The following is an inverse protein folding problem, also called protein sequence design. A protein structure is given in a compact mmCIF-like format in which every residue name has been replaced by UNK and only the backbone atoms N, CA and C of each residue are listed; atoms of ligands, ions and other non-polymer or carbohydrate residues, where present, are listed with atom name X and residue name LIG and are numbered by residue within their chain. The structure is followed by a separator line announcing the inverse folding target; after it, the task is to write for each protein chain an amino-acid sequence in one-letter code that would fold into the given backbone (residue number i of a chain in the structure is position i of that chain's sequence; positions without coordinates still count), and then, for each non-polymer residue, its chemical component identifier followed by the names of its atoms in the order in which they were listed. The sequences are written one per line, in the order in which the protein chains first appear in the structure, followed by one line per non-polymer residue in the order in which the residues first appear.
data_IF_631842844693
#
_entry.id   IF_631842844693
#
_cell.length_a   1.000
_cell.length_b   1.000
_cell.length_c   1.000
_cell.angle_alpha   90.00
_cell.angle_beta   90.00
_cell.angle_gamma   90.00
#
_symmetry.space_group_name_H-M   'P 1'
#
loop_
_entity.id
_entity.type
_entity.pdbx_description
1 polymer ?
#
# COMPACT_ATOMS: atom_id res chain seq x y z
N UNK A 1 -35.76 43.37 6.36
CA UNK A 1 -35.65 42.02 6.44
C UNK A 1 -33.86 41.39 6.36
N UNK A 2 -32.94 41.21 7.11
CA UNK A 2 -32.10 40.75 6.88
C UNK A 2 -31.77 39.38 6.48
N UNK A 3 -31.37 39.74 5.10
CA UNK A 3 -31.58 37.86 4.26
C UNK A 3 -30.43 36.88 5.32
N UNK A 4 -30.87 36.26 6.08
CA UNK A 4 -29.69 35.00 6.44
C UNK A 4 -29.83 34.12 5.64
N UNK A 5 -28.51 34.51 4.92
CA UNK A 5 -28.09 33.49 3.70
C UNK A 5 -27.24 32.63 4.39
N UNK A 6 -26.54 32.09 4.11
CA UNK A 6 -25.95 30.60 4.36
C UNK A 6 -25.05 30.80 3.25
N UNK A 7 -23.57 31.75 4.62
CA UNK A 7 -22.21 32.05 3.67
C UNK A 7 -21.76 30.83 4.23
N UNK A 8 -21.99 29.80 2.64
CA UNK A 8 -20.99 28.93 2.56
C UNK A 8 -19.16 29.06 2.48
N UNK A 9 -18.40 28.76 3.25
CA UNK A 9 -17.03 28.76 2.94
C UNK A 9 -16.64 27.46 2.12
N UNK A 10 -15.81 27.99 1.35
CA UNK A 10 -14.86 26.70 0.86
C UNK A 10 -14.27 25.41 1.74
N UNK A 11 -14.02 25.59 3.16
CA UNK A 11 -13.84 25.20 4.02
C UNK A 11 -15.01 23.99 4.50
N UNK A 12 -16.15 25.00 4.62
CA UNK A 12 -17.65 24.12 4.79
C UNK A 12 -17.96 23.13 3.71
N UNK A 13 -17.72 23.71 2.31
CA UNK A 13 -17.78 22.76 1.77
C UNK A 13 -16.96 21.37 0.94
N UNK A 14 -15.52 21.82 1.16
CA UNK A 14 -14.76 20.61 1.18
C UNK A 14 -14.97 19.52 2.95
N UNK A 15 -15.71 19.94 3.88
CA UNK A 15 -16.30 19.04 5.28
C UNK A 15 -17.13 18.24 4.71
N UNK A 16 -18.17 18.73 3.88
CA UNK A 16 -19.71 18.40 3.88
C UNK A 16 -18.89 17.43 2.50
N UNK A 17 -18.18 17.66 1.03
CA UNK A 17 -17.57 16.62 0.35
C UNK A 17 -17.03 15.09 0.90
N UNK A 18 -16.14 15.45 1.76
CA UNK A 18 -15.39 14.41 2.60
C UNK A 18 -16.08 13.72 3.69
N UNK A 19 -16.89 14.10 3.99
CA UNK A 19 -17.88 13.29 5.04
C UNK A 19 -18.64 12.54 4.51
N UNK A 20 -19.44 13.47 3.40
CA UNK A 20 -20.12 12.09 2.21
C UNK A 20 -19.52 11.12 1.40
N UNK A 21 -18.31 11.27 0.90
CA UNK A 21 -17.50 10.46 0.27
C UNK A 21 -17.27 9.53 0.92
N UNK A 22 -17.10 9.66 2.29
CA UNK A 22 -17.00 8.84 3.50
C UNK A 22 -18.40 7.74 3.88
N UNK A 23 -19.53 8.36 3.80
CA UNK A 23 -21.18 7.51 4.29
C UNK A 23 -21.12 6.75 2.31
N UNK A 24 -21.17 7.81 1.36
CA UNK A 24 -21.34 7.13 0.16
C UNK A 24 -20.63 5.84 0.70
N UNK A 25 -19.12 5.78 0.22
CA UNK A 25 -18.14 4.36 0.31
C UNK A 25 -18.89 3.61 1.43
N UNK A 26 -19.09 3.96 2.71
CA UNK A 26 -19.94 2.52 3.35
C UNK A 26 -21.25 2.52 3.20
N UNK A 27 -22.17 2.89 1.95
CA UNK A 27 -23.02 2.76 2.11
C UNK A 27 -22.83 1.55 0.58
N UNK A 28 -22.14 1.98 -0.25
CA UNK A 28 -21.54 0.92 -1.31
C UNK A 28 -21.37 -0.10 -1.29
N UNK A 29 -20.41 -0.07 -0.10
CA UNK A 29 -19.05 -1.59 0.18
C UNK A 29 -19.45 -2.21 1.79
N UNK A 30 -20.60 -2.24 2.51
CA UNK A 30 -20.73 -2.43 3.32
C UNK A 30 -21.57 -3.99 3.65
N UNK A 31 -20.96 -5.28 4.20
CA UNK A 31 -19.97 -5.32 4.63
C UNK A 31 -18.42 -5.39 4.46
N UNK A 32 -18.52 -5.10 3.33
CA UNK A 32 -17.06 -4.86 2.87
C UNK A 32 -16.19 -6.21 1.88
N UNK A 33 -16.05 -5.51 0.85
CA UNK A 33 -15.42 -6.85 -0.39
C UNK A 33 -14.55 -7.84 0.05
N UNK A 34 -14.50 -8.94 -0.36
CA UNK A 34 -13.52 -9.87 0.57
C UNK A 34 -13.03 -10.75 -0.57
N UNK A 35 -11.74 -10.93 -1.10
CA UNK A 35 -11.17 -11.55 -1.54
C UNK A 35 -10.59 -12.63 -0.91
N UNK A 36 -9.94 -13.75 -1.87
CA UNK A 36 -9.61 -14.89 -1.23
C UNK A 36 -8.55 -14.36 -0.27
N UNK A 37 -7.79 -13.65 -0.32
CA UNK A 37 -6.69 -13.08 0.50
C UNK A 37 -7.31 -12.95 1.87
N UNK A 38 -8.42 -11.86 1.58
CA UNK A 38 -9.43 -10.90 2.54
C UNK A 38 -10.02 -12.64 4.08
N UNK A 39 -10.62 -13.63 2.69
CA UNK A 39 -11.15 -14.69 3.46
C UNK A 39 -9.89 -15.35 4.53
N UNK A 40 -9.08 -15.70 3.96
CA UNK A 40 -7.63 -16.32 4.32
C UNK A 40 -7.49 -16.02 5.69
N UNK A 41 -7.06 -14.39 6.11
CA UNK A 41 -6.57 -13.55 6.80
C UNK A 41 -7.95 -13.22 7.77
N UNK A 42 -9.18 -13.34 7.34
CA UNK A 42 -10.40 -13.32 8.27
C UNK A 42 -9.91 -15.09 8.94
N UNK A 43 -10.16 -15.69 8.01
CA UNK A 43 -9.77 -17.10 8.73
C UNK A 43 -8.80 -17.29 10.07
N UNK A 44 -7.69 -16.94 9.45
CA UNK A 44 -6.48 -16.44 10.45
C UNK A 44 -7.02 -15.89 11.84
N UNK A 45 -7.24 -15.16 11.45
CA UNK A 45 -8.13 -13.83 12.70
C UNK A 45 -8.80 -14.52 13.51
N UNK A 46 -9.97 -14.83 13.25
CA UNK A 46 -10.68 -16.52 14.03
C UNK A 46 -10.13 -17.40 14.36
N UNK A 47 -9.30 -18.15 14.02
CA UNK A 47 -9.31 -19.42 13.90
C UNK A 47 -7.92 -19.54 15.10
N UNK A 48 -7.11 -18.52 15.13
CA UNK A 48 -5.38 -18.13 15.38
C UNK A 48 -4.76 -19.18 14.89
N UNK A 49 -5.09 -19.36 13.82
CA UNK A 49 -3.95 -20.36 12.69
C UNK A 49 -3.10 -19.60 11.88
N UNK A 50 -2.11 -19.65 11.04
CA UNK A 50 -1.30 -19.16 10.19
C UNK A 50 -1.10 -20.14 9.15
N UNK A 51 -1.90 -19.57 7.93
CA UNK A 51 -2.13 -20.20 6.47
C UNK A 51 -1.30 -19.27 5.24
N UNK A 52 -1.10 -18.08 5.68
CA UNK A 52 -0.74 -17.38 4.53
C UNK A 52 0.66 -16.28 5.03
N UNK A 53 1.52 -16.64 3.84
CA UNK A 53 2.99 -16.02 4.34
C UNK A 53 3.06 -14.50 4.71
N UNK A 54 1.73 -13.56 4.52
CA UNK A 54 1.90 -12.35 5.38
C UNK A 54 2.37 -12.29 6.82
N UNK A 55 2.74 -11.32 7.07
CA UNK A 55 2.52 -10.75 8.24
C UNK A 55 1.28 -10.88 8.96
N UNK A 56 1.14 -11.39 10.62
CA UNK A 56 0.34 -11.87 11.49
C UNK A 56 -0.64 -10.42 11.34
N UNK A 57 0.08 -9.67 11.78
CA UNK A 57 -0.98 -8.14 12.45
C UNK A 57 -2.10 -7.87 11.83
N UNK A 58 -2.11 -7.84 10.38
CA UNK A 58 -3.48 -7.72 10.00
C UNK A 58 -4.20 -8.54 10.16
N UNK A 59 -4.56 -9.91 10.14
CA UNK A 59 -5.24 -10.86 10.47
C UNK A 59 -5.53 -10.76 12.34
N UNK A 60 -4.92 -9.94 12.61
CA UNK A 60 -4.82 -9.84 14.07
C UNK A 60 -6.00 -8.79 14.45
N UNK A 61 -5.64 -7.43 13.79
CA UNK A 61 -6.63 -6.41 13.32
C UNK A 61 -8.01 -6.63 13.10
N UNK A 62 -7.73 -7.70 12.08
CA UNK A 62 -9.32 -7.95 11.43
C UNK A 62 -9.94 -8.79 12.97
N UNK A 63 -9.35 -9.96 13.38
CA UNK A 63 -9.55 -10.61 14.67
C UNK A 63 -10.42 -9.62 15.88
N UNK A 64 -10.16 -8.48 15.91
CA UNK A 64 -9.91 -7.57 16.97
C UNK A 64 -11.46 -7.18 16.65
N UNK A 65 -11.62 -6.65 15.47
CA UNK A 65 -12.94 -6.09 14.84
C UNK A 65 -13.89 -7.05 14.78
N UNK A 66 -13.79 -8.23 14.59
CA UNK A 66 -14.41 -9.43 14.61
C UNK A 66 -15.07 -10.04 15.43
N UNK A 67 -14.38 -9.32 16.91
CA UNK A 67 -14.67 -9.92 18.27
C UNK A 67 -15.62 -9.32 18.82
N UNK A 68 -15.92 -7.88 17.71
CA UNK A 68 -16.69 -6.81 18.96
C UNK A 68 -17.76 -6.96 18.10
N UNK A 69 -17.74 -7.16 16.61
CA UNK A 69 -19.26 -6.67 15.28
C UNK A 69 -18.94 -8.47 14.60
N UNK A 70 -19.16 -9.35 14.74
CA UNK A 70 -19.16 -10.69 13.70
C UNK A 70 -18.97 -9.89 12.46
N UNK A 71 -18.19 -10.32 11.52
CA UNK A 71 -18.18 -10.07 10.55
C UNK A 71 -16.87 -8.73 10.12
N UNK A 72 -16.44 -8.03 9.16
CA UNK A 72 -15.94 -6.94 8.44
C UNK A 72 -16.18 -5.41 8.33
N UNK A 73 -17.52 -5.42 8.43
CA UNK A 73 -18.36 -4.29 8.71
C UNK A 73 -17.95 -3.07 9.64
N UNK A 74 -17.32 -3.70 11.00
CA UNK A 74 -16.88 -2.57 11.96
C UNK A 74 -14.76 -2.45 11.47
N UNK A 75 -14.55 -3.02 11.02
CA UNK A 75 -13.14 -2.62 10.64
C UNK A 75 -12.98 -2.24 9.57
N UNK A 76 -14.06 -2.20 7.97
CA UNK A 76 -14.61 -1.18 7.28
C UNK A 76 -14.67 0.29 8.10
N UNK A 77 -16.06 0.15 8.38
CA UNK A 77 -15.45 1.88 9.05
C UNK A 77 -14.87 2.49 9.96
N UNK A 78 -13.89 1.34 10.37
CA UNK A 78 -12.62 2.06 11.19
C UNK A 78 -11.68 2.38 10.31
N UNK A 79 -11.58 1.60 9.18
CA UNK A 79 -10.16 1.66 8.69
C UNK A 79 -10.55 2.82 7.60
N UNK A 80 -11.86 2.99 6.93
CA UNK A 80 -12.10 4.69 6.47
C UNK A 80 -12.52 5.59 7.17
N UNK A 81 -12.67 5.17 8.78
CA UNK A 81 -12.14 6.51 9.19
C UNK A 81 -11.16 7.17 9.97
N UNK A 82 -10.06 5.86 9.55
CA UNK A 82 -8.72 6.28 9.73
C UNK A 82 -7.99 7.04 8.50
N UNK A 83 -8.62 6.85 7.26
CA UNK A 83 -8.26 8.01 6.41
C UNK A 83 -9.38 9.24 6.35
N UNK A 84 -10.40 9.05 6.12
CA UNK A 84 -11.22 10.64 6.07
C UNK A 84 -11.35 11.55 6.93
N UNK A 85 -10.59 10.95 8.45
CA UNK A 85 -9.92 11.24 9.78
C UNK A 85 -9.31 12.31 9.46
N UNK A 86 -8.15 11.50 8.66
CA UNK A 86 -6.72 12.16 8.27
C UNK A 86 -6.91 13.02 7.49
N UNK A 87 -7.79 13.36 5.85
CA UNK A 87 -8.41 13.89 5.29
C UNK A 87 -8.86 15.04 5.31
N UNK A 88 -9.68 15.39 6.24
CA UNK A 88 -10.66 16.02 7.24
C UNK A 88 -9.57 16.85 7.83
N UNK A 89 -8.86 16.02 8.79
CA UNK A 89 -7.15 17.04 9.76
C UNK A 89 -6.66 17.97 8.92
N UNK A 90 -6.34 17.60 7.33
CA UNK A 90 -5.23 18.19 6.80
C UNK A 90 -5.84 19.89 6.61
N UNK A 91 -7.11 20.46 6.93
CA UNK A 91 -7.58 21.27 6.87
C UNK A 91 -7.20 22.34 7.95
N UNK A 92 -6.94 21.81 8.91
CA UNK A 92 -6.41 22.16 10.20
C UNK A 92 -5.23 22.46 9.97
N UNK A 93 -4.16 22.01 8.72
CA UNK A 93 -2.81 22.25 9.26
C UNK A 93 -2.48 23.63 7.81
N UNK A 94 -4.06 24.32 7.52
CA UNK A 94 -3.96 25.57 6.83
C UNK A 94 -4.70 26.75 7.55
N UNK A 95 -4.34 27.63 7.24
CA UNK A 95 -5.36 28.94 7.98
C UNK A 95 -6.80 29.02 7.61
N UNK A 96 -6.86 28.75 6.42
CA UNK A 96 -8.20 29.04 5.30
C UNK A 96 -8.03 28.09 4.59
N UNK A 97 -9.12 27.25 3.95
CA UNK A 97 -9.47 26.62 2.74
C UNK A 97 -9.68 27.23 1.50
N UNK A 98 -8.93 27.06 0.28
CA UNK A 98 -9.03 27.96 -1.20
C UNK A 98 -9.98 26.81 -1.59
N UNK A 99 -11.04 27.67 -2.55
CA UNK A 99 -11.76 27.27 -2.97
C UNK A 99 -11.18 25.85 -4.35
N UNK A 100 -10.03 26.24 -4.55
CA UNK A 100 -9.16 24.79 -5.41
C UNK A 100 -9.38 24.09 -4.72
N UNK A 101 -9.54 23.90 -3.55
CA UNK A 101 -9.77 22.21 -2.43
C UNK A 101 -11.29 21.84 -2.75
N UNK A 102 -12.31 22.38 -3.21
CA UNK A 102 -13.68 22.08 -3.27
C UNK A 102 -13.65 20.70 -4.40
N UNK A 103 -13.11 20.83 -5.77
CA UNK A 103 -13.19 20.49 -6.76
C UNK A 103 -12.39 19.10 -6.50
N UNK A 104 -11.27 19.32 -6.15
CA UNK A 104 -10.08 18.00 -5.73
C UNK A 104 -11.09 17.23 -4.62
N UNK A 105 -11.58 17.84 -3.56
CA UNK A 105 -12.40 16.84 -2.86
C UNK A 105 -13.76 16.33 -3.49
N UNK A 106 -14.20 17.23 -4.12
CA UNK A 106 -15.39 16.18 -5.00
C UNK A 106 -14.99 15.41 -5.93
N UNK A 107 -13.70 15.38 -6.47
CA UNK A 107 -12.69 13.92 -7.32
C UNK A 107 -12.83 12.87 -6.42
N UNK A 108 -12.57 13.02 -4.63
CA UNK A 108 -12.50 11.93 -3.92
C UNK A 108 -14.05 11.06 -3.74
N UNK A 109 -14.89 12.09 -3.98
CA UNK A 109 -16.64 11.57 -3.76
C UNK A 109 -16.54 10.47 -5.34
N UNK A 110 -16.36 10.93 -5.84
CA UNK A 110 -16.41 10.52 -7.49
C UNK A 110 -15.42 9.20 -8.04
N UNK A 111 -14.11 9.40 -7.44
CA UNK A 111 -12.97 8.33 -7.59
C UNK A 111 -13.63 6.91 -6.92
N UNK A 112 -13.50 6.13 -8.45
CA UNK A 112 -13.51 4.85 -7.95
C UNK A 112 -12.34 4.15 -7.23
N UNK A 113 -11.20 4.74 -6.99
CA UNK A 113 -10.02 4.32 -6.08
C UNK A 113 -10.39 4.87 -4.56
N UNK A 114 -11.01 5.73 -4.51
CA UNK A 114 -11.31 6.09 -2.73
C UNK A 114 -13.16 4.90 -2.83
N UNK A 115 -13.84 4.82 -3.89
CA UNK A 115 -15.27 4.71 -3.62
C UNK A 115 -15.56 3.01 -3.72
N UNK A 116 -14.31 2.47 -4.04
CA UNK A 116 -14.50 0.98 -4.55
C UNK A 116 -12.96 0.57 -3.22
N UNK A 117 -11.83 0.79 -3.51
CA UNK A 117 -10.89 0.61 -3.07
C UNK A 117 -10.60 0.63 -1.51
N UNK A 118 -11.67 1.18 -1.04
CA UNK A 118 -11.82 1.73 0.42
C UNK A 118 -12.97 0.73 1.28
N UNK A 119 -13.17 -0.01 0.76
CA UNK A 119 -14.40 -0.90 0.45
C UNK A 119 -13.96 -2.14 0.58
N UNK A 120 -12.86 -2.49 -0.01
CA UNK A 120 -11.91 -3.71 -0.10
C UNK A 120 -11.07 -3.93 0.71
N UNK A 121 -11.75 -5.41 1.82
CA UNK A 121 -11.10 -5.66 3.45
C UNK A 121 -9.33 -6.38 2.53
N UNK A 122 -8.30 -5.17 2.73
CA UNK A 122 -7.30 -5.66 2.32
C UNK A 122 -5.88 -4.68 2.82
N UNK A 123 -5.08 -5.84 3.10
CA UNK A 123 -3.92 -5.11 4.28
C UNK A 123 -3.16 -3.71 3.25
N UNK A 124 -3.63 -3.77 1.99
CA UNK A 124 -2.82 -2.76 1.01
C UNK A 124 -3.91 -1.45 1.66
N UNK A 125 -4.78 -2.00 1.90
CA UNK A 125 -5.86 -0.86 1.98
C UNK A 125 -5.39 -0.10 3.49
N UNK A 126 -5.29 -0.55 4.18
CA UNK A 126 -4.67 -0.51 5.70
C UNK A 126 -4.10 -0.06 5.92
N UNK A 127 -2.75 -0.77 5.33
CA UNK A 127 -1.69 -0.12 5.16
C UNK A 127 -1.24 1.59 4.46
N UNK A 128 -2.09 2.06 3.41
CA UNK A 128 -2.04 3.20 3.03
C UNK A 128 -2.97 4.25 3.51
N UNK A 129 -3.82 4.02 4.61
CA UNK A 129 -4.65 4.58 5.22
C UNK A 129 -3.93 4.89 6.53
N UNK A 130 -2.95 4.10 7.32
CA UNK A 130 -2.41 4.57 8.55
C UNK A 130 -0.98 5.03 8.42
N UNK A 131 -0.14 4.87 6.91
CA UNK A 131 0.78 5.83 6.36
C UNK A 131 0.33 7.00 6.39
N UNK A 132 -0.73 7.39 5.44
CA UNK A 132 -1.23 8.53 5.24
C UNK A 132 -1.48 9.25 6.37
N UNK A 133 -2.33 8.46 7.67
CA UNK A 133 -2.80 8.93 8.79
C UNK A 133 -1.15 9.66 9.78
N UNK A 134 -0.37 8.41 9.85
CA UNK A 134 0.89 8.91 9.93
C UNK A 134 1.69 9.85 9.94
N UNK A 135 1.91 10.11 8.92
CA UNK A 135 2.29 11.35 8.07
C UNK A 135 1.52 12.69 8.30
N UNK A 136 0.35 12.69 8.68
CA UNK A 136 -0.81 13.46 8.96
C UNK A 136 -0.04 14.05 9.87
N UNK A 137 -0.71 13.04 11.18
CA UNK A 137 0.06 13.50 12.34
C UNK A 137 1.28 13.59 12.54
N UNK A 138 2.27 13.75 11.57
CA UNK A 138 3.61 14.29 11.80
C UNK A 138 3.81 15.89 11.33
N UNK A 139 2.75 16.25 10.11
CA UNK A 139 2.88 17.18 9.73
C UNK A 139 2.19 17.96 10.52
N UNK A 140 0.93 17.02 11.36
CA UNK A 140 0.06 18.20 12.79
C UNK A 140 1.34 18.77 14.24
N UNK A 141 2.25 17.63 14.16
CA UNK A 141 3.54 17.41 15.03
C UNK A 141 4.33 18.80 14.78
N UNK A 142 4.67 19.12 13.32
CA UNK A 142 5.69 20.30 12.63
C UNK A 142 5.16 21.04 12.66
N UNK A 143 3.79 21.21 13.09
CA UNK A 143 3.06 22.90 12.65
C UNK A 143 2.83 23.09 14.55
N UNK A 144 2.75 22.12 15.35
CA UNK A 144 2.67 22.36 17.32
C UNK A 144 4.10 22.47 17.87
N UNK A 145 4.97 22.14 16.73
CA UNK A 145 6.35 22.13 17.20
C UNK A 145 7.19 23.10 17.75
N UNK A 146 6.82 24.73 17.45
CA UNK A 146 7.50 25.82 18.25
C UNK A 146 6.47 25.79 19.57
N UNK A 147 5.74 25.14 19.99
CA UNK A 147 5.35 25.45 21.62
C UNK A 147 6.30 24.81 22.83
N UNK A 148 6.45 25.24 23.67
CA UNK A 148 7.32 25.04 24.69
C UNK A 148 7.43 23.53 24.93
N UNK A 149 7.01 22.16 24.36
CA UNK A 149 6.93 21.14 24.83
C UNK A 149 6.47 20.62 23.23
N UNK A 150 7.23 19.64 23.02
CA UNK A 150 7.00 18.44 21.72
C UNK A 150 5.47 17.50 22.16
N UNK A 151 4.44 18.40 20.83
CA UNK A 151 3.23 17.22 20.69
C UNK A 151 3.45 16.12 21.23
N UNK A 152 3.58 15.49 21.96
CA UNK A 152 3.78 13.63 22.84
C UNK A 152 2.89 13.01 22.45
N UNK A 153 1.37 13.59 22.11
CA UNK A 153 0.28 12.35 22.09
C UNK A 153 0.30 12.39 20.76
N UNK A 154 0.57 13.58 19.84
CA UNK A 154 0.62 13.91 18.07
C UNK A 154 1.77 12.58 17.53
N UNK A 155 2.69 12.88 17.75
CA UNK A 155 4.17 12.04 17.97
C UNK A 155 3.57 10.55 18.32
N UNK A 156 3.39 10.43 19.48
CA UNK A 156 2.95 8.66 20.02
C UNK A 156 1.92 7.85 18.80
N UNK A 157 0.81 8.42 18.44
CA UNK A 157 -0.20 8.25 17.58
C UNK A 157 0.71 8.18 16.20
N UNK A 158 1.53 9.31 15.49
CA UNK A 158 2.31 9.24 14.20
C UNK A 158 3.15 7.64 14.19
N UNK A 159 4.05 7.73 15.41
CA UNK A 159 4.91 6.30 15.03
C UNK A 159 4.09 5.02 15.15
N UNK A 160 3.16 4.58 16.24
CA UNK A 160 1.92 3.91 16.16
C UNK A 160 1.39 3.58 14.81
N UNK A 161 0.91 4.80 14.54
CA UNK A 161 0.38 4.58 12.89
C UNK A 161 0.89 3.47 11.65
N UNK A 162 2.35 4.43 11.78
CA UNK A 162 3.50 3.67 10.91
C UNK A 162 4.32 2.56 11.29
N UNK A 163 4.01 2.56 12.74
CA UNK A 163 4.42 0.87 13.53
C UNK A 163 3.96 -0.23 12.21
N UNK A 164 2.41 0.09 12.76
CA UNK A 164 1.27 -1.03 12.62
C UNK A 164 1.38 -0.89 10.98
N UNK A 165 1.51 0.49 10.26
CA UNK A 165 1.36 0.38 8.62
C UNK A 165 2.62 -0.83 8.27
N UNK A 166 3.87 -0.58 8.96
CA UNK A 166 4.91 -1.30 8.54
C UNK A 166 4.74 -2.80 8.91
N UNK A 167 3.81 -3.37 9.47
CA UNK A 167 3.53 -4.78 10.32
C UNK A 167 2.31 -5.24 9.32
N UNK A 168 1.55 -4.34 8.77
CA UNK A 168 0.33 -4.58 7.77
C UNK A 168 0.58 -5.15 6.43
N UNK A 169 1.68 -4.68 6.19
CA UNK A 169 2.69 -4.94 4.48
C UNK A 169 4.68 -4.98 4.88
N UNK A 170 4.72 -6.36 5.00
CA UNK A 170 6.10 -6.33 5.24
C UNK A 170 7.55 -5.39 4.69
N UNK A 171 6.76 -5.19 3.22
CA UNK A 171 7.72 -3.81 2.48
C UNK A 171 7.35 -2.39 3.34
N UNK A 172 6.49 -2.68 4.22
CA UNK A 172 6.12 -1.59 4.40
C UNK A 172 7.02 -0.39 5.29
N UNK A 173 8.07 -1.00 5.84
CA UNK A 173 9.18 -0.75 7.16
C UNK A 173 10.03 0.46 6.27
N UNK A 174 9.76 -0.03 4.66
CA UNK A 174 10.37 1.72 3.85
C UNK A 174 10.22 2.97 4.18
N UNK A 175 8.83 3.27 4.69
CA UNK A 175 8.12 4.54 5.07
C UNK A 175 8.96 4.46 6.40
N UNK A 176 9.37 4.48 7.33
CA UNK A 176 10.01 4.47 8.26
C UNK A 176 11.21 5.25 8.11
N UNK A 177 12.41 5.60 7.15
CA UNK A 177 13.27 6.38 7.01
C UNK A 177 12.63 7.82 6.91
N UNK A 178 12.00 7.48 5.57
CA UNK A 178 11.16 8.94 5.21
C UNK A 178 10.43 9.81 6.58
N UNK A 179 9.46 8.73 7.32
CA UNK A 179 9.11 9.16 8.82
C UNK A 179 10.06 10.36 9.85
N UNK A 180 11.35 9.34 9.32
CA UNK A 180 12.44 9.72 10.21
C UNK A 180 13.03 11.49 10.01
N UNK A 181 13.48 11.50 8.53
CA UNK A 181 13.86 12.46 8.03
C UNK A 181 12.96 13.80 7.70
N UNK A 182 11.36 12.93 8.05
CA UNK A 182 10.60 14.16 8.32
C UNK A 182 10.62 15.17 10.08
N UNK A 183 10.68 14.15 10.69
CA UNK A 183 10.65 14.45 11.78
C UNK A 183 12.11 15.23 11.88
N UNK A 184 13.37 14.96 11.94
CA UNK A 184 14.61 15.61 11.16
C UNK A 184 14.59 16.67 11.02
N UNK A 185 13.95 17.04 10.08
CA UNK A 185 13.78 18.23 9.30
C UNK A 185 12.59 19.25 10.23
N UNK A 186 11.75 18.82 10.98
CA UNK A 186 11.02 19.39 11.80
C UNK A 186 11.96 20.35 13.13
N UNK A 187 12.43 19.47 13.74
CA UNK A 187 13.82 19.98 14.69
C UNK A 187 14.81 20.72 14.52
N UNK A 188 14.87 20.68 12.80
CA UNK A 188 16.00 21.53 12.36
C UNK A 188 16.91 22.82 13.10
N UNK A 189 15.42 23.51 13.61
CA UNK A 189 15.61 24.88 14.15
C UNK A 189 16.96 24.83 15.58
N UNK A 190 16.79 23.32 15.83
CA UNK A 190 17.23 22.77 17.32
C UNK A 190 18.49 22.77 17.51
N UNK A 191 19.26 22.84 16.16
CA UNK A 191 20.46 22.34 15.55
C UNK A 191 20.50 20.84 15.80
N UNK A 192 21.26 20.31 14.76
CA UNK A 192 22.21 19.45 13.65
C UNK A 192 21.81 17.55 14.51
N UNK A 193 22.21 18.66 15.73
CA UNK A 193 22.32 16.85 16.77
C UNK A 193 21.07 16.44 17.28
N UNK A 194 20.27 17.43 17.81
CA UNK A 194 18.99 17.13 17.77
C UNK A 194 18.02 16.72 16.97
N UNK A 195 18.22 17.00 15.64
CA UNK A 195 17.56 16.79 13.85
C UNK A 195 18.17 15.26 14.26
N UNK A 196 19.51 14.54 14.01
CA UNK A 196 19.77 13.54 13.81
C UNK A 196 18.78 12.92 15.19
N UNK A 197 19.11 13.08 16.55
CA UNK A 197 18.35 12.48 17.59
C UNK A 197 17.09 11.91 17.42
N UNK A 198 16.38 12.94 17.00
CA UNK A 198 14.65 13.00 16.66
C UNK A 198 14.66 11.65 15.08
N UNK A 199 15.40 12.26 14.12
CA UNK A 199 15.23 11.30 12.99
C UNK A 199 15.49 10.11 13.03
N UNK A 200 17.06 9.57 13.79
CA UNK A 200 17.28 8.19 13.86
C UNK A 200 16.56 7.85 15.31
N UNK A 201 16.23 8.38 16.08
CA UNK A 201 15.09 7.93 17.25
C UNK A 201 14.14 7.60 17.09
N UNK A 202 13.39 8.35 15.51
CA UNK A 202 11.94 7.59 15.48
C UNK A 202 11.88 7.09 14.27
N UNK A 203 12.56 6.71 13.68
CA UNK A 203 13.02 5.45 12.81
C UNK A 203 13.30 4.11 13.79
N UNK A 204 14.17 4.45 14.56
CA UNK A 204 14.21 2.93 15.97
C UNK A 204 13.07 3.07 16.30
N UNK A 205 12.12 3.88 16.59
CA UNK A 205 10.92 3.27 17.41
C UNK A 205 9.90 3.11 16.86
N UNK A 206 10.12 3.64 15.15
CA UNK A 206 8.79 3.00 14.24
C UNK A 206 9.23 1.58 13.83
N UNK A 207 10.97 0.60 13.81
CA UNK A 207 11.00 -0.37 13.66
C UNK A 207 11.05 -1.51 14.86
N UNK A 208 10.98 -0.91 16.28
CA UNK A 208 10.95 -1.72 17.33
C UNK A 208 9.39 -2.00 17.87
N UNK A 209 8.92 -0.73 17.45
CA UNK A 209 7.43 -0.75 17.71
C UNK A 209 6.86 -1.60 16.77
N UNK A 210 7.05 -1.80 15.14
CA UNK A 210 6.05 -2.42 14.33
C UNK A 210 7.10 -4.28 14.44
N UNK A 211 8.37 -4.35 15.00
CA UNK A 211 8.69 -5.80 15.47
C UNK A 211 7.58 -6.02 16.61
N UNK A 212 7.58 -5.40 17.60
CA UNK A 212 6.66 -5.77 18.97
C UNK A 212 4.66 -5.83 19.02
N UNK A 213 4.73 -5.34 17.68
CA UNK A 213 3.19 -5.57 17.20
C UNK A 213 3.23 -6.87 16.19
N UNK A 214 4.31 -6.93 15.86
CA UNK A 214 4.14 -8.06 14.66
C UNK A 214 4.90 -9.83 15.46
N UNK A 215 5.39 -9.68 17.06
CA UNK A 215 5.59 -10.77 18.17
C UNK A 215 4.43 -10.46 18.73
N UNK A 216 3.49 -9.54 19.18
CA UNK A 216 2.33 -9.30 19.85
C UNK A 216 1.00 -9.60 18.93
N UNK A 217 1.18 -9.81 18.04
CA UNK A 217 0.10 -10.08 16.78
C UNK A 217 0.47 -11.88 16.19
N UNK A 218 1.33 -12.09 16.63
CA UNK A 218 1.50 -13.84 16.20
C UNK A 218 0.59 -15.05 16.96
N UNK A 219 -0.40 -15.68 16.10
CA UNK A 219 -1.23 -16.30 17.22
C UNK A 219 -0.09 -17.58 17.77
N UNK A 220 -0.89 -17.71 19.39
CA UNK A 220 -0.66 -19.13 19.91
C UNK A 220 -0.59 -20.17 19.40
N UNK A 221 -1.71 -20.54 18.38
CA UNK A 221 -1.57 -21.85 17.51
C UNK A 221 -0.28 -22.19 16.15
N UNK A 222 0.21 -20.92 16.46
CA UNK A 222 1.23 -20.65 14.82
C UNK A 222 2.67 -21.47 15.65
N UNK A 223 2.91 -22.46 14.27
CA UNK A 223 4.10 -23.23 14.72
C UNK A 223 5.11 -21.37 14.47
N UNK A 224 6.23 -22.32 14.36
CA UNK A 224 7.75 -21.54 14.09
C UNK A 224 7.83 -20.28 12.81
N UNK A 225 7.40 -19.09 12.51
CA UNK A 225 7.02 -18.52 11.39
C UNK A 225 7.93 -18.61 10.31
N UNK A 226 7.42 -19.11 10.13
CA UNK A 226 8.32 -19.52 8.12
C UNK A 226 7.75 -18.91 7.17
N UNK A 227 6.58 -17.68 7.17
CA UNK A 227 6.10 -17.34 5.77
C UNK A 227 7.22 -16.05 5.31
N UNK A 228 8.19 -15.66 6.22
CA UNK A 228 9.03 -15.14 5.77
C UNK A 228 9.77 -15.56 4.73
N UNK A 229 10.63 -16.85 5.34
CA UNK A 229 10.96 -17.76 4.09
C UNK A 229 10.55 -18.05 3.08
N UNK A 230 9.29 -18.89 3.21
CA UNK A 230 8.64 -19.34 1.77
C UNK A 230 8.45 -18.16 1.30
N UNK A 231 8.33 -16.89 1.10
CA UNK A 231 8.01 -15.45 0.21
C UNK A 231 9.10 -15.12 -0.23
N UNK A 232 10.46 -15.39 -0.01
CA UNK A 232 11.67 -15.22 -0.88
C UNK A 232 12.14 -16.19 -1.40
N UNK A 233 11.74 -17.62 -1.31
CA UNK A 233 11.77 -18.53 -1.86
C UNK A 233 11.17 -18.51 -2.69
N UNK A 234 9.92 -18.38 -3.07
CA UNK A 234 8.80 -17.92 -4.08
C UNK A 234 9.26 -16.55 -4.91
N UNK A 235 9.89 -15.77 -4.47
CA UNK A 235 10.34 -14.82 -5.19
C UNK A 235 11.71 -15.37 -6.01
N UNK A 236 12.78 -16.08 -5.23
CA UNK A 236 13.68 -16.36 -5.91
C UNK A 236 13.41 -17.71 -6.95
N UNK A 237 12.24 -18.50 -7.00
CA UNK A 237 12.12 -19.49 -8.05
C UNK A 237 11.39 -19.08 -9.09
N UNK A 238 10.39 -17.85 -8.90
CA UNK A 238 9.80 -17.13 -10.07
C UNK A 238 10.92 -16.11 -10.81
N UNK A 239 11.52 -15.73 -10.21
CA UNK A 239 13.56 -14.97 -10.71
C UNK A 239 14.13 -16.17 -11.71
N UNK A 240 14.26 -17.32 -11.17
CA UNK A 240 14.98 -18.22 -11.93
C UNK A 240 14.16 -18.49 -13.18
N UNK A 241 12.89 -18.39 -13.10
CA UNK A 241 12.03 -18.98 -13.96
C UNK A 241 12.07 -17.80 -15.16
N UNK A 242 11.62 -16.84 -14.76
CA UNK A 242 11.53 -15.52 -15.68
C UNK A 242 13.27 -15.55 -16.43
N UNK A 243 14.20 -15.35 -15.40
CA UNK A 243 15.48 -15.19 -16.30
C UNK A 243 15.37 -16.36 -17.71
N UNK A 244 15.38 -17.64 -17.37
CA UNK A 244 15.47 -18.58 -18.28
C UNK A 244 14.16 -18.09 -19.18
N UNK A 245 12.78 -17.47 -19.35
CA UNK A 245 12.13 -17.27 -19.95
C UNK A 245 12.70 -16.45 -21.20
N UNK A 246 13.40 -15.23 -20.49
CA UNK A 246 14.05 -14.04 -21.15
C UNK A 246 15.41 -14.16 -21.60
N UNK A 247 15.73 -15.47 -21.32
CA UNK A 247 17.16 -16.07 -21.78
C UNK A 247 16.63 -17.23 -21.93
N UNK A 248 16.93 -17.77 -22.76
CA UNK A 248 16.37 -19.58 -23.03
C UNK A 248 17.61 -20.58 -23.11
N UNK A 249 18.76 -19.67 -23.02
CA UNK A 249 20.60 -20.43 -23.29
C UNK A 249 20.90 -20.31 -21.89
N UNK A 250 20.46 -19.33 -20.59
CA UNK A 250 20.69 -19.48 -19.60
C UNK A 250 20.89 -20.51 -18.72
N UNK A 251 22.04 -21.05 -18.40
CA UNK A 251 22.54 -22.76 -18.01
C UNK A 251 21.99 -22.54 -16.42
N UNK A 252 21.23 -23.11 -15.98
CA UNK A 252 20.69 -23.71 -14.38
C UNK A 252 22.25 -24.44 -13.84
N UNK A 253 23.29 -24.36 -13.80
CA UNK A 253 24.53 -24.96 -13.42
C UNK A 253 24.08 -25.46 -11.85
N UNK A 254 23.56 -25.04 -11.17
CA UNK A 254 23.58 -25.13 -9.50
C UNK A 254 22.24 -25.93 -9.61
N UNK A 255 21.15 -26.25 -10.11
CA UNK A 255 20.22 -26.75 -10.47
C UNK A 255 20.40 -28.03 -10.76
N UNK A 256 20.97 -28.12 -12.41
CA UNK A 256 21.43 -29.19 -13.09
C UNK A 256 22.77 -30.16 -12.25
N UNK A 257 23.12 -29.30 -11.00
CA UNK A 257 24.18 -30.46 -10.36
C UNK A 257 23.21 -31.30 -8.88
N UNK A 258 22.13 -30.41 -8.32
CA UNK A 258 21.57 -30.92 -7.82
C UNK A 258 20.16 -31.82 -8.14
N UNK A 259 19.71 -31.82 -9.36
CA UNK A 259 18.63 -32.30 -9.78
C UNK A 259 18.84 -32.00 -11.29
N UNK A 260 19.78 -32.98 -12.47
CA UNK A 260 19.20 -32.72 -13.82
C UNK A 260 18.19 -33.06 -14.05
N UNK A 261 16.75 -33.83 -13.79
CA UNK A 261 15.82 -33.52 -14.03
C UNK A 261 14.57 -31.67 -14.38
N UNK A 262 15.37 -31.12 -13.11
CA UNK A 262 14.72 -29.98 -12.54
C UNK A 262 14.92 -28.70 -13.89
N UNK A 263 15.77 -28.94 -14.49
CA UNK A 263 16.62 -28.20 -15.52
C UNK A 263 15.64 -28.13 -17.08
N UNK A 264 15.32 -29.64 -17.11
CA UNK A 264 14.32 -29.87 -18.18
C UNK A 264 13.06 -29.72 -17.67
N UNK A 265 12.38 -29.71 -16.90
CA UNK A 265 11.26 -29.15 -16.41
C UNK A 265 11.01 -27.62 -16.42
N UNK A 266 11.79 -27.10 -15.96
CA UNK A 266 12.03 -25.76 -16.28
C UNK A 266 11.91 -24.52 -17.28
N UNK A 267 12.78 -25.55 -18.03
CA UNK A 267 12.72 -25.23 -19.64
C UNK A 267 11.69 -25.60 -20.30
N UNK A 268 10.98 -26.61 -20.41
CA UNK A 268 9.84 -27.14 -21.28
C UNK A 268 8.31 -27.10 -20.87
N UNK A 269 8.38 -26.23 -19.42
CA UNK A 269 7.15 -26.67 -18.37
C UNK A 269 6.83 -25.14 -18.12
N UNK A 270 7.91 -24.79 -17.06
CA UNK A 270 8.27 -23.63 -16.65
C UNK A 270 8.22 -22.21 -17.48
N UNK A 271 9.22 -22.46 -18.49
CA UNK A 271 9.28 -20.51 -19.10
C UNK A 271 8.09 -20.18 -19.61
N UNK A 272 7.26 -21.77 -20.56
CA UNK A 272 6.26 -21.29 -20.98
C UNK A 272 4.93 -20.99 -20.39
N UNK A 273 4.94 -20.95 -19.28
CA UNK A 273 3.81 -20.66 -17.79
C UNK A 273 4.35 -19.33 -17.76
N UNK A 274 5.41 -18.85 -17.26
CA UNK A 274 6.20 -17.57 -16.82
C UNK A 274 4.84 -16.61 -17.77
N UNK A 275 4.60 -15.45 -16.78
CA UNK A 275 4.23 -14.52 -17.10
C UNK A 275 4.30 -13.30 -16.34
N UNK A 276 4.52 -12.11 -16.62
CA UNK A 276 4.72 -11.01 -15.94
C UNK A 276 3.77 -10.63 -14.84
N UNK A 277 2.22 -11.34 -15.29
CA UNK A 277 1.00 -10.96 -14.89
C UNK A 277 0.61 -11.21 -13.25
N UNK A 278 1.18 -12.49 -13.52
CA UNK A 278 1.49 -13.66 -11.75
C UNK A 278 1.80 -14.79 -11.68
N UNK A 279 2.41 -15.24 -10.46
CA UNK A 279 3.36 -16.29 -10.06
C UNK A 279 2.45 -17.25 -10.25
N UNK A 280 1.13 -17.51 -10.15
CA UNK A 280 0.16 -18.56 -9.72
C UNK A 280 -0.11 -19.35 -11.06
N UNK A 281 0.40 -19.28 -11.98
CA UNK A 281 0.72 -19.62 -13.03
C UNK A 281 1.19 -20.81 -13.00
N UNK A 282 2.69 -20.56 -12.77
CA UNK A 282 3.52 -21.84 -12.56
C UNK A 282 3.01 -22.61 -11.37
N UNK A 283 1.75 -22.18 -10.51
CA UNK A 283 1.67 -23.63 -9.74
C UNK A 283 0.35 -24.46 -10.60
N UNK A 284 -0.14 -24.03 -11.49
CA UNK A 284 -1.13 -24.50 -12.57
C UNK A 284 -0.66 -25.62 -12.76
N UNK A 285 0.75 -26.02 -13.17
CA UNK A 285 1.35 -27.16 -13.53
C UNK A 285 2.10 -27.49 -12.20
N UNK A 286 1.71 -28.89 -11.87
CA UNK A 286 1.97 -29.69 -10.71
C UNK A 286 3.38 -30.38 -10.65
N UNK A 287 4.11 -30.67 -12.29
CA UNK A 287 5.54 -30.65 -12.28
C UNK A 287 6.17 -29.66 -11.95
N UNK A 288 5.88 -28.48 -12.35
CA UNK A 288 6.71 -27.18 -12.41
C UNK A 288 7.47 -26.92 -11.19
N UNK A 289 5.90 -27.13 -9.94
CA UNK A 289 5.81 -27.25 -8.81
C UNK A 289 6.38 -27.90 -7.65
N UNK A 290 6.74 -29.37 -8.21
CA UNK A 290 7.35 -30.57 -7.02
C UNK A 290 8.47 -30.61 -7.81
N UNK A 291 8.92 -30.03 -8.80
CA UNK A 291 10.39 -29.72 -9.08
C UNK A 291 10.92 -28.95 -8.21
N UNK A 292 10.61 -27.65 -7.96
CA UNK A 292 10.78 -26.83 -7.24
C UNK A 292 10.84 -26.44 -5.85
N UNK A 293 9.85 -26.78 -5.37
CA UNK A 293 9.60 -27.32 -3.64
C UNK A 293 10.62 -28.56 -3.33
N UNK A 294 11.00 -29.56 -4.22
CA UNK A 294 11.64 -30.36 -4.03
C UNK A 294 13.22 -29.53 -3.82
N UNK A 295 13.64 -29.38 -4.05
CA UNK A 295 15.11 -28.90 -3.64
C UNK A 295 14.99 -28.32 -2.66
N UNK A 296 16.15 -27.86 -2.28
CA UNK A 296 16.77 -27.49 -0.56
C UNK A 296 16.49 -25.54 -1.02
N UNK A 297 16.60 -25.16 0.21
CA UNK A 297 16.53 -23.06 0.41
C UNK A 297 18.15 -22.92 -0.42
N UNK A 298 19.38 -23.86 0.53
CA UNK A 298 20.18 -23.18 -0.61
C UNK A 298 20.43 -23.93 -1.63
N UNK A 299 20.16 -24.70 -2.47
CA UNK A 299 19.98 -24.97 -4.14
C UNK A 299 19.26 -23.56 -4.63
N UNK A 300 18.05 -23.10 -4.41
CA UNK A 300 17.26 -21.95 -5.12
C UNK A 300 18.19 -21.32 -4.38
N UNK A 301 18.81 -20.30 -3.49
CA UNK A 301 18.91 -19.40 -3.78
C UNK A 301 20.28 -19.22 -3.93
N UNK A 302 21.25 -20.64 -4.47
CA UNK A 302 22.38 -20.49 -4.71
C UNK A 302 22.40 -20.06 -6.67
N UNK A 303 21.21 -20.94 -6.64
CA UNK A 303 20.56 -20.39 -8.05
C UNK A 303 20.47 -19.22 -8.43
N UNK A 304 19.39 -18.59 -7.58
CA UNK A 304 19.48 -17.23 -8.09
C UNK A 304 20.30 -16.62 -8.03
N UNK A 305 21.52 -16.89 -6.84
CA UNK A 305 22.67 -15.61 -6.85
C UNK A 305 23.60 -15.53 -7.67
N UNK A 306 23.46 -17.27 -8.43
CA UNK A 306 24.50 -17.51 -9.81
C UNK A 306 23.80 -16.71 -11.05
N UNK A 307 22.47 -16.25 -11.14
CA UNK A 307 21.61 -15.89 -12.28
C UNK A 307 21.96 -14.30 -11.68
N UNK A 308 21.66 -13.58 -10.53
CA UNK A 308 22.12 -12.41 -10.83
C UNK A 308 23.47 -11.91 -10.91
N UNK A 309 24.46 -12.34 -10.20
CA UNK A 309 25.72 -12.30 -10.32
C UNK A 309 26.40 -12.38 -11.46
N UNK A 310 26.04 -13.90 -12.06
CA UNK A 310 26.75 -14.29 -13.37
C UNK A 310 26.03 -13.91 -14.55
N UNK A 311 24.75 -13.64 -14.58
CA UNK A 311 23.89 -13.03 -15.46
C UNK A 311 22.72 -12.00 -15.47
N UNK A 312 23.47 -11.04 -14.93
CA UNK A 312 22.66 -10.06 -14.53
C UNK A 312 21.80 -9.05 -15.85
N UNK A 313 22.19 -9.50 -16.81
CA UNK A 313 21.32 -9.41 -18.25
C UNK A 313 19.83 -9.83 -18.40
N UNK A 314 19.44 -11.13 -18.07
CA UNK A 314 18.11 -12.30 -17.55
C UNK A 314 17.75 -11.90 -16.82
N UNK A 315 18.35 -11.22 -15.76
CA UNK A 315 17.57 -11.34 -14.40
C UNK A 315 16.68 -9.88 -14.48
N UNK A 316 18.18 -8.68 -14.99
CA UNK A 316 17.25 -7.33 -15.45
C UNK A 316 16.23 -7.69 -16.09
N UNK A 317 16.04 -8.10 -17.29
CA UNK A 317 14.96 -8.22 -18.44
C UNK A 317 14.01 -8.56 -17.70
N UNK A 318 13.59 -9.84 -16.88
CA UNK A 318 12.67 -10.25 -16.17
C UNK A 318 11.95 -9.28 -15.16
N UNK A 319 13.50 -8.54 -14.15
CA UNK A 319 12.77 -7.75 -13.32
C UNK A 319 12.22 -5.97 -13.84
N UNK A 320 12.84 -5.73 -15.04
CA UNK A 320 12.33 -5.01 -15.48
C UNK A 320 10.47 -5.18 -16.40
N UNK A 321 10.19 -5.84 -16.92
CA UNK A 321 9.19 -6.45 -17.60
C UNK A 321 8.11 -6.63 -16.37
N UNK A 322 8.67 -7.75 -15.49
CA UNK A 322 7.69 -7.79 -13.75
C UNK A 322 6.97 -6.19 -13.82
N UNK A 323 8.32 -5.28 -13.27
CA UNK A 323 8.05 -4.10 -12.86
C UNK A 323 7.30 -3.42 -13.75
N UNK A 324 7.45 -3.33 -14.83
CA UNK A 324 6.51 -2.55 -16.23
C UNK A 324 5.20 -3.24 -16.11
N UNK A 325 4.96 -4.53 -15.63
CA UNK A 325 3.67 -5.10 -15.74
C UNK A 325 3.01 -4.12 -14.25
N UNK A 326 3.42 -4.16 -13.30
CA UNK A 326 3.23 -3.56 -12.02
C UNK A 326 2.79 -1.63 -11.81
N UNK A 327 3.94 -1.32 -12.74
CA UNK A 327 4.51 0.08 -12.65
C UNK A 327 2.93 0.61 -14.02
N UNK A 328 3.35 0.24 -15.01
CA UNK A 328 2.58 0.95 -16.19
C UNK A 328 1.16 -0.11 -16.64
N UNK A 329 0.84 -1.15 -15.93
CA UNK A 329 -0.31 -2.07 -15.95
C UNK A 329 -0.51 -1.74 -17.74
N UNK A 330 0.14 -2.42 -18.43
CA UNK A 330 -0.16 -2.23 -20.33
C UNK A 330 -1.42 -2.94 -20.38
N UNK A 331 -2.47 -4.11 -19.66
CA UNK A 331 -3.08 -4.63 -19.86
C UNK A 331 -4.12 -4.86 -18.03
N UNK A 332 -4.62 -3.64 -17.84
CA UNK A 332 -4.72 -2.96 -16.69
C UNK A 332 -6.15 -4.27 -16.44
N UNK A 333 -6.91 -4.98 -17.36
CA UNK A 333 -7.74 -5.72 -16.84
C UNK A 333 -7.23 -7.40 -15.93
N UNK A 334 -5.87 -7.42 -16.09
CA UNK A 334 -5.16 -8.71 -16.05
C UNK A 334 -4.37 -8.44 -14.63
N UNK A 335 -4.56 -7.05 -14.40
CA UNK A 335 -3.73 -6.57 -13.03
C UNK A 335 -5.25 -6.63 -11.49
N UNK A 336 -5.88 -7.32 -11.79
CA UNK A 336 -6.89 -6.96 -10.87
C UNK A 336 -7.22 -5.61 -10.23
N UNK A 337 -7.53 -5.00 -11.14
CA UNK A 337 -8.20 -3.45 -10.86
C UNK A 337 -9.30 -3.12 -10.01
N UNK A 338 -10.03 -4.44 -10.01
CA UNK A 338 -11.05 -3.66 -9.46
C UNK A 338 -11.67 -5.36 -8.78
N UNK A 339 -12.33 -5.36 -7.28
CA UNK A 339 -12.52 -6.58 -6.75
C UNK A 339 -13.89 -5.97 -6.08
N UNK A 340 -15.21 -6.95 -5.74
CA UNK A 340 -16.16 -6.45 -5.45
C UNK A 340 -16.65 -8.06 -4.96
N UNK A 341 -17.61 -7.56 -4.15
CA UNK A 341 -18.52 -8.99 -3.75
C UNK A 341 -17.46 -9.83 -2.59
N UNK A 342 -17.82 -11.30 -2.80
CA UNK A 342 -16.92 -12.16 -1.73
C UNK A 342 -16.73 -13.50 -2.55
N UNK A 343 -15.37 -13.40 -2.54
CA UNK A 343 -14.95 -14.72 -3.23
C UNK A 343 -13.91 -15.36 -2.20
N UNK A 344 -13.93 -16.58 -2.40
CA UNK A 344 -12.36 -17.38 -2.02
C UNK A 344 -12.53 -19.42 -1.55
N UNK A 345 -12.06 -19.87 -1.05
CA UNK A 345 -11.96 -21.16 -0.90
C UNK A 345 -12.87 -22.22 -0.10
N UNK A 346 -13.89 -22.63 -0.76
CA UNK A 346 -15.12 -23.15 -0.44
C UNK A 346 -15.01 -23.38 0.50
N UNK A 347 -13.78 -23.88 1.27
CA UNK A 347 -13.58 -25.00 2.87
C UNK A 347 -13.49 -23.68 3.43
N UNK A 348 -12.84 -22.79 3.43
CA UNK A 348 -12.89 -21.85 4.30
C UNK A 348 -13.98 -21.03 4.56
N UNK A 349 -14.56 -20.70 3.13
CA UNK A 349 -16.34 -19.77 3.18
C UNK A 349 -16.94 -20.43 4.26
N UNK A 350 -17.24 -22.10 3.89
CA UNK A 350 -17.85 -22.88 4.52
C UNK A 350 -17.68 -22.69 6.48
N UNK A 351 -16.32 -22.77 6.82
CA UNK A 351 -16.23 -22.50 8.10
C UNK A 351 -16.04 -21.16 9.22
N UNK A 352 -15.85 -20.30 8.01
CA UNK A 352 -16.30 -18.76 8.17
C UNK A 352 -17.58 -18.73 8.06
N UNK A 353 -18.84 -19.44 7.32
CA UNK A 353 -20.13 -19.30 7.59
C UNK A 353 -20.46 -17.92 7.16
N UNK A 354 -19.55 -17.91 5.62
CA UNK A 354 -19.87 -16.62 4.43
C UNK A 354 -20.29 -17.18 3.72
N UNK A 355 -21.33 -16.85 2.59
CA UNK A 355 -21.56 -16.77 1.55
C UNK A 355 -21.34 -16.19 0.35
N UNK A 356 -20.24 -16.91 -0.72
CA UNK A 356 -19.94 -16.40 -1.79
C UNK A 356 -21.23 -15.30 -2.48
N UNK A 357 -20.87 -14.49 -3.24
CA UNK A 357 -21.69 -14.00 -4.36
C UNK A 357 -21.10 -12.10 -4.58
N UNK A 358 -22.25 -11.78 -5.50
CA UNK A 358 -22.06 -10.67 -6.02
C UNK A 358 -23.41 -9.64 -5.74
N UNK A 359 -23.59 -8.81 -5.12
CA UNK A 359 -25.34 -8.68 -4.99
C UNK A 359 -25.45 -7.46 -6.13
N UNK A 360 -26.42 -7.03 -6.15
CA UNK A 360 -26.91 -5.69 -7.30
C UNK A 360 -26.06 -4.28 -7.05
N UNK A 361 -25.61 -3.98 -5.94
CA UNK A 361 -24.60 -3.10 -5.59
C UNK A 361 -22.99 -3.40 -5.61
N UNK A 362 -22.91 -4.30 -5.55
CA UNK A 362 -21.32 -5.02 -5.82
C UNK A 362 -21.14 -4.84 -7.56
N UNK A 363 -22.49 -5.49 -8.06
CA UNK A 363 -22.44 -5.17 -9.52
C UNK A 363 -22.44 -3.60 -10.19
N UNK A 364 -22.92 -3.19 -9.37
CA UNK A 364 -23.27 -1.41 -10.07
C UNK A 364 -21.96 -0.95 -9.95
N UNK A 365 -20.94 -0.94 -8.22
CA UNK A 365 -19.79 -0.47 -8.45
C UNK A 365 -18.84 -0.94 -9.64
N UNK A 366 -18.82 -2.36 -9.67
CA UNK A 366 -17.69 -2.86 -11.00
C UNK A 366 -18.22 -2.20 -11.97
N UNK A 367 -19.19 -1.98 -12.43
CA UNK A 367 -19.75 -1.20 -13.76
C UNK A 367 -19.41 0.16 -13.81
N UNK A 368 -19.12 0.26 -12.41
CA UNK A 368 -19.24 2.31 -12.60
C UNK A 368 -17.47 2.21 -12.42
N UNK A 369 -16.53 1.38 -12.09
CA UNK A 369 -14.91 1.33 -11.64
C UNK A 369 -14.37 1.15 -13.45
N UNK A 370 -15.39 0.09 -14.26
CA UNK A 370 -14.97 -0.31 -15.22
C UNK A 370 -14.50 1.04 -16.14
N UNK A 371 -15.47 1.70 -15.90
CA UNK A 371 -15.50 2.69 -17.38
C UNK A 371 -13.61 3.81 -16.92
N UNK A 372 -13.03 3.51 -16.07
CA UNK A 372 -12.22 4.64 -15.53
C UNK A 372 -10.90 3.39 -16.30
N UNK A 373 -10.59 2.07 -16.62
CA UNK A 373 -9.91 0.77 -15.99
C UNK A 373 -8.88 1.87 -17.40
N UNK A 374 -9.19 2.44 -18.44
CA UNK A 374 -8.20 2.68 -19.42
C UNK A 374 -7.55 4.30 -19.01
N UNK A 375 -8.15 4.80 -18.35
CA UNK A 375 -7.83 6.33 -18.21
C UNK A 375 -6.45 6.35 -17.10
N UNK A 376 -6.51 7.89 -16.59
CA UNK A 376 -5.45 8.34 -15.92
C UNK A 376 -5.54 7.81 -14.26
N UNK A 377 -6.71 7.35 -14.30
CA UNK A 377 -7.44 7.10 -12.29
C UNK A 377 -7.04 5.60 -12.47
N UNK A 378 -7.09 4.91 -13.15
CA UNK A 378 -6.16 3.50 -13.05
C UNK A 378 -4.62 3.34 -13.36
N UNK A 379 -3.79 4.17 -13.04
CA UNK A 379 -2.74 4.47 -13.49
C UNK A 379 -1.76 5.24 -12.88
N UNK A 380 -0.71 3.61 -12.07
CA UNK A 380 0.12 4.47 -11.20
C UNK A 380 1.32 5.53 -11.59
N UNK A 381 1.79 5.12 -12.77
CA UNK A 381 2.19 6.26 -13.56
C UNK A 381 1.76 8.06 -13.30
N UNK A 382 0.53 7.67 -13.42
CA UNK A 382 -0.20 9.31 -13.34
C UNK A 382 -0.24 9.99 -11.80
N UNK A 383 -0.39 8.70 -10.87
CA UNK A 383 0.10 9.32 -9.54
C UNK A 383 1.30 9.40 -8.89
N UNK A 384 2.42 8.50 -9.80
CA UNK A 384 3.92 8.89 -9.71
C UNK A 384 4.07 10.38 -10.44
N UNK A 385 4.11 10.95 -11.20
CA UNK A 385 3.55 12.14 -11.97
C UNK A 385 2.65 13.18 -11.07
N UNK A 386 1.77 12.88 -10.14
CA UNK A 386 0.98 13.49 -9.78
C UNK A 386 2.01 14.18 -8.14
N UNK A 387 1.82 12.84 -7.76
CA UNK A 387 3.25 12.85 -6.51
C UNK A 387 4.18 13.70 -6.42
N UNK A 388 5.21 14.10 -7.96
CA UNK A 388 6.41 14.38 -8.14
C UNK A 388 5.90 15.70 -8.21
N UNK A 389 5.03 16.73 -9.15
CA UNK A 389 4.78 17.77 -9.11
C UNK A 389 4.21 18.65 -7.96
N UNK A 390 3.54 17.80 -7.15
CA UNK A 390 2.88 18.10 -5.71
C UNK A 390 3.48 18.29 -4.88
N UNK A 391 5.03 17.29 -4.83
CA UNK A 391 6.55 17.44 -4.02
C UNK A 391 6.61 19.12 -4.32
N UNK A 392 7.03 19.22 -5.46
CA UNK A 392 7.68 20.08 -6.37
C UNK A 392 7.04 21.26 -5.48
N UNK A 393 6.13 21.40 -6.10
CA UNK A 393 4.94 22.67 -5.70
C UNK A 393 5.29 22.99 -3.77
N UNK A 394 4.84 21.84 -3.35
CA UNK A 394 5.06 22.35 -1.58
C UNK A 394 6.55 22.25 -1.63
N UNK A 395 7.55 22.23 -1.93
CA UNK A 395 9.15 22.89 -1.79
C UNK A 395 8.88 24.09 -2.07
N UNK A 396 8.27 24.39 -2.76
CA UNK A 396 8.10 25.87 -3.39
C UNK A 396 7.80 26.76 -2.47
N UNK A 397 6.71 26.27 -1.86
CA UNK A 397 5.86 26.92 -0.65
C UNK A 397 7.44 27.00 0.78
N UNK A 398 7.62 25.92 1.37
CA UNK A 398 8.32 25.69 2.14
C UNK A 398 7.71 26.05 3.45
N UNK A 399 6.49 25.37 3.51
CA UNK A 399 6.12 25.09 5.10
C UNK A 399 6.39 24.14 6.04
N UNK A 400 6.51 24.07 7.28
CA UNK A 400 6.93 22.85 8.52
C UNK A 400 6.03 22.27 7.93
N UNK A 401 4.34 21.97 7.79
CA UNK A 401 4.38 20.64 7.32
C UNK A 401 4.74 20.13 6.22
N UNK A 402 4.75 20.59 5.09
CA UNK A 402 4.83 20.41 3.54
C UNK A 402 5.55 19.04 3.42
N UNK A 403 6.67 19.42 4.68
CA UNK A 403 7.70 18.34 4.48
C UNK A 403 7.39 16.96 4.99
N UNK A 404 6.30 16.64 5.89
CA UNK A 404 5.76 15.78 6.33
C UNK A 404 5.21 14.79 4.82
N UNK A 405 4.54 16.06 4.67
CA UNK A 405 3.28 15.56 2.90
C UNK A 405 4.27 15.26 2.00
N UNK A 406 5.82 16.32 1.82
CA UNK A 406 6.68 15.21 0.67
C UNK A 406 7.03 14.13 1.17
N UNK A 407 7.44 14.12 2.28
CA UNK A 407 8.05 12.40 2.97
C UNK A 407 7.11 11.48 2.71
N UNK A 408 5.85 11.65 2.78
CA UNK A 408 4.67 10.97 2.40
C UNK A 408 4.50 10.06 0.51
N UNK A 409 4.54 11.63 -0.28
CA UNK A 409 4.67 11.12 -1.35
C UNK A 409 6.37 10.23 -2.08
N UNK A 410 7.27 10.89 -1.11
CA UNK A 410 8.10 10.30 -1.50
C UNK A 410 8.49 8.98 -0.85
N UNK A 411 8.15 8.98 0.24
CA UNK A 411 8.43 7.14 0.69
C UNK A 411 7.01 6.25 -0.07
N UNK A 412 6.25 6.78 -0.33
CA UNK A 412 5.35 5.84 -1.53
C UNK A 412 5.85 6.05 -3.05
N UNK A 413 6.48 7.01 -3.35
CA UNK A 413 8.01 6.30 -4.66
C UNK A 413 8.54 5.37 -3.91
N UNK A 414 9.07 5.13 -3.06
CA UNK A 414 10.44 4.70 -2.92
C UNK A 414 9.71 3.00 -2.49
N UNK A 415 8.66 3.05 -1.65
CA UNK A 415 7.67 1.78 -1.31
C UNK A 415 7.04 1.37 -3.20
N UNK A 416 7.04 2.35 -4.12
CA UNK A 416 6.88 1.20 -5.60
C UNK A 416 7.77 1.00 -5.96
N UNK A 417 9.26 1.97 -5.88
CA UNK A 417 10.35 1.69 -6.05
C UNK A 417 11.07 -0.38 -5.49
N UNK A 418 10.59 -0.35 -4.72
CA UNK A 418 10.77 -1.58 -3.70
C UNK A 418 9.89 -2.87 -4.86
N UNK A 419 9.05 -3.02 -5.30
CA UNK A 419 8.39 -3.54 -6.37
C UNK A 419 9.25 -3.83 -7.75
N UNK A 420 10.22 -3.23 -8.41
CA UNK A 420 10.94 -3.90 -9.18
C UNK A 420 11.81 -4.75 -8.44
N UNK A 421 11.93 -5.04 -7.07
CA UNK A 421 12.80 -5.90 -6.39
C UNK A 421 12.03 -7.30 -5.83
N UNK A 422 10.85 -7.07 -5.32
CA UNK A 422 10.08 -8.25 -4.83
C UNK A 422 8.86 -8.66 -5.32
N UNK A 423 8.30 -7.92 -6.73
CA UNK A 423 7.14 -8.14 -7.29
C UNK A 423 7.48 -9.94 -7.86
N UNK A 424 5.77 -10.52 -7.82
CA UNK A 424 5.79 -11.54 -8.31
C UNK A 424 4.06 -11.30 -8.94
N UNK A 425 3.31 -10.32 -9.22
CA UNK A 425 2.35 -10.43 -9.65
C UNK A 425 2.27 -8.96 -9.73
N UNK A 426 1.23 -8.71 -10.79
CA UNK A 426 0.99 -7.23 -11.63
C UNK A 426 -0.38 -6.51 -10.38
N UNK A 427 -0.82 -7.06 -9.36
CA UNK A 427 -1.95 -6.45 -8.62
C UNK A 427 -2.16 -5.39 -8.91
N UNK A 428 -3.23 -4.25 -9.20
CA UNK A 428 -2.57 -2.64 -8.60
C UNK A 428 -3.28 -2.57 -7.87
N UNK A 429 -3.69 -3.00 -6.47
CA UNK A 429 -3.18 -3.29 -5.05
C UNK A 429 -2.37 -2.44 -4.51
N UNK A 430 -1.34 -3.31 -5.12
CA UNK A 430 0.29 -3.35 -4.90
C UNK A 430 0.62 -2.03 -4.97
N UNK A 431 0.30 -0.97 -5.53
CA UNK A 431 1.11 0.43 -5.65
C UNK A 431 -0.14 1.15 -5.14
N UNK A 432 -1.38 1.24 -4.32
CA UNK A 432 -2.43 1.87 -3.86
C UNK A 432 -1.95 2.70 -2.89
N UNK A 433 -0.76 2.69 -2.28
CA UNK A 433 -0.31 3.74 -1.37
C UNK A 433 -0.14 4.72 -2.58
N UNK A 434 0.63 4.38 -3.39
CA UNK A 434 1.41 5.98 -4.26
C UNK A 434 -0.26 6.29 -4.82
N UNK A 435 -0.89 5.87 -5.16
CA UNK A 435 -2.11 6.79 -5.57
C UNK A 435 -2.97 7.32 -4.44
N UNK A 436 -2.93 6.84 -3.44
CA UNK A 436 -3.56 7.68 -2.04
C UNK A 436 -2.69 8.45 -1.83
N UNK A 437 -1.79 8.42 -1.36
CA UNK A 437 -0.34 9.65 -1.24
C UNK A 437 -0.51 11.03 -2.29
N UNK A 438 -0.77 10.31 -3.73
CA UNK A 438 -1.18 11.75 -4.28
C UNK A 438 -2.18 12.22 -4.30
N UNK A 439 -3.38 11.53 -4.44
CA UNK A 439 -4.60 12.26 -4.22
C UNK A 439 -4.61 13.17 -2.75
N UNK A 440 -3.99 12.71 -1.71
CA UNK A 440 -3.93 13.18 -0.21
C UNK A 440 -2.95 14.15 -0.19
N UNK A 441 -1.89 14.20 -1.04
CA UNK A 441 -0.78 15.70 -1.58
C UNK A 441 -1.57 16.68 -2.22
N UNK A 442 -2.18 16.33 -3.29
CA UNK A 442 -3.36 17.00 -3.97
C UNK A 442 -3.84 17.46 -3.89
N UNK A 443 -4.95 17.07 -2.36
CA UNK A 443 -5.85 17.80 -1.61
C UNK A 443 -5.03 19.09 -0.75
N UNK A 444 -4.29 18.18 -0.16
CA UNK A 444 -3.12 19.25 0.83
C UNK A 444 -2.85 20.64 -0.13
N UNK A 445 -2.60 20.51 -0.85
CA UNK A 445 -1.71 21.52 -2.27
C UNK A 445 -2.71 22.59 -2.41
N UNK A 446 -4.23 21.48 -3.07
CA UNK A 446 -5.79 22.62 -3.11
C UNK A 446 -6.19 23.14 -2.14
N UNK A 447 -5.81 23.11 -0.93
CA UNK A 447 -6.23 23.94 0.49
C UNK A 447 -5.49 25.01 0.34
N UNK A 448 -4.42 25.04 -0.29
CA UNK A 448 -3.30 26.59 -0.19
C UNK A 448 -2.80 26.51 -1.15
N UNK A 449 -2.79 26.77 -2.49
CA UNK A 449 -2.11 27.03 -3.58
C UNK A 449 -1.40 28.01 -3.64
N UNK A 450 0.28 27.58 -3.80
CA UNK A 450 0.96 28.66 -3.79
C UNK A 450 1.28 29.37 -4.87
N UNK A 451 -0.08 30.20 -5.04
CA UNK A 451 -0.46 31.27 -5.88
C UNK A 451 0.80 32.34 -6.26
N UNK A 452 0.63 32.87 -4.90
CA UNK A 452 1.85 34.28 -4.92
C UNK A 452 3.40 33.93 -4.41
N UNK A 453 3.86 32.67 -4.84
CA UNK A 453 5.00 32.36 -4.77
C UNK A 453 5.79 31.90 -6.15
N UNK A 454 4.60 31.03 -7.17
CA UNK A 454 4.71 30.92 -8.27
C UNK A 454 4.67 32.99 -9.41
N UNK A 455 3.50 33.47 -8.64
CA UNK A 455 3.67 34.77 -9.61
C UNK A 455 5.04 35.47 -9.10
N UNK A 456 5.81 35.18 -8.09
CA UNK A 456 7.00 36.02 -7.82
C UNK A 456 8.23 35.69 -8.65
N UNK A 457 8.12 34.25 -8.76
CA UNK A 457 9.21 33.20 -9.44
C UNK A 457 8.78 33.95 -11.24
N UNK A 458 7.63 33.90 -11.66
CA UNK A 458 7.41 34.70 -13.35
C UNK A 458 7.98 36.08 -13.54
N UNK A 459 8.14 36.37 -12.35
CA UNK A 459 8.58 37.81 -12.12
C UNK A 459 10.05 38.14 -12.72
N UNK A 460 10.55 37.15 -12.22
CA UNK A 460 12.08 37.38 -12.21
C UNK A 460 12.72 36.39 -13.26
#
# INVERSE_FOLDING_TARGET
MARRGLDLTADDVVRGLLIVAFLVMLAGAMPGHLSPDSISQLYEGRTGTRETWGPAAYASVLAVFDSVVPGTALYLIGSGFVLFASLLGLRGLRPKASWAAAPVALLFLVSPIILIFQGIVWKDILFANLAVAGFFLLARASVSWPARRPPWIVLAGALLALALAAQVRQNGLIVAPFAGLALAWTVRGEGWRRSLIWGLGSFAAIVVASHLIGVASQPAKAGPDTAGGVGIRILEQYDIIGAVAHDPTLKLTVFNAADPEAQGVIRTRGAPLYTPVRIDYLDADPAVGAVLWRQSDEVVRAQWLDIVLHHPGAYLAHRFDVFRWVFLTPKIDSCLPLFVGVDGPADTLTKLQIAPGKDASDRALYNYGTWFLDGPLFSHLSYAVTAVLVAGALLLRRDRADIAIIALMVAALAFTASFFAISIACDYRYLYFLDLAAMTGLLYLALDPPIAQVRRLLRR
#
